data_IF_026169552755
#
_entry.id   IF_026169552755
#
_cell.length_a   1.000
_cell.length_b   1.000
_cell.length_c   1.000
_cell.angle_alpha   90.00
_cell.angle_beta   90.00
_cell.angle_gamma   90.00
#
_symmetry.space_group_name_H-M   'P 1'
#
loop_
_entity.id
_entity.type
_entity.pdbx_description
1 polymer ?
#
# COMPACT_ATOMS: atom_id res chain seq x y z
N UNK A 1 15.74 -9.25 17.08
CA UNK A 1 15.56 -11.00 16.08
C UNK A 1 16.27 -10.20 15.04
N UNK A 2 16.99 -11.17 15.10
CA UNK A 2 17.82 -11.42 13.64
C UNK A 2 17.09 -12.66 12.28
N UNK A 3 16.75 -11.55 11.43
CA UNK A 3 16.06 -12.14 10.17
C UNK A 3 16.88 -12.55 9.21
N UNK A 4 16.04 -14.33 9.05
CA UNK A 4 17.10 -15.33 8.46
C UNK A 4 17.31 -15.02 6.60
N UNK A 5 18.32 -15.17 6.50
CA UNK A 5 19.23 -14.92 5.23
C UNK A 5 17.87 -14.93 3.67
N UNK A 6 16.77 -15.79 4.01
CA UNK A 6 15.50 -15.75 2.97
C UNK A 6 14.65 -14.48 3.63
N UNK A 7 14.63 -13.92 4.35
CA UNK A 7 13.71 -13.06 4.70
C UNK A 7 14.54 -11.78 3.94
N UNK A 8 16.07 -11.93 4.27
CA UNK A 8 16.95 -10.59 4.03
C UNK A 8 16.80 -10.84 2.27
N UNK A 9 16.59 -11.59 1.61
CA UNK A 9 16.34 -11.99 0.07
C UNK A 9 15.59 -11.67 -0.67
N UNK A 10 14.29 -11.55 0.29
CA UNK A 10 12.78 -11.23 -0.20
C UNK A 10 12.58 -9.56 0.42
N UNK A 11 12.92 -9.41 1.31
CA UNK A 11 13.62 -7.58 1.45
C UNK A 11 13.90 -7.36 0.31
N UNK A 12 15.47 -7.54 -0.73
CA UNK A 12 15.53 -7.29 -1.64
C UNK A 12 15.22 -7.28 -2.97
N UNK A 13 13.99 -7.48 -3.05
CA UNK A 13 13.48 -8.03 -4.17
C UNK A 13 12.23 -6.57 -4.33
N UNK A 14 11.69 -5.83 -3.21
CA UNK A 14 10.88 -4.73 -3.95
C UNK A 14 11.59 -3.31 -4.35
N UNK A 15 12.87 -3.43 -3.83
CA UNK A 15 14.04 -2.44 -4.75
C UNK A 15 13.52 -2.71 -6.22
N UNK A 16 14.31 -3.92 -6.74
CA UNK A 16 14.20 -4.63 -7.83
C UNK A 16 12.86 -4.59 -8.71
N UNK A 17 11.72 -5.06 -7.88
CA UNK A 17 10.17 -4.81 -8.56
C UNK A 17 9.87 -3.07 -8.69
N UNK A 18 9.90 -2.99 -7.93
CA UNK A 18 9.75 -1.24 -7.47
C UNK A 18 10.33 -0.32 -8.59
N UNK A 19 11.41 -0.28 -9.23
CA UNK A 19 12.53 0.27 -10.12
C UNK A 19 11.50 -0.23 -11.65
N UNK A 20 11.22 -2.08 -11.68
CA UNK A 20 10.76 -1.98 -13.17
C UNK A 20 9.30 -1.93 -12.87
N UNK A 21 8.71 -1.63 -11.68
CA UNK A 21 6.74 -0.75 -12.36
C UNK A 21 7.13 0.41 -12.66
N UNK A 22 8.47 1.05 -12.16
CA UNK A 22 8.58 2.48 -12.80
C UNK A 22 9.17 2.39 -14.15
N UNK A 23 9.76 1.63 -14.55
CA UNK A 23 10.41 1.64 -15.80
C UNK A 23 8.93 1.62 -16.91
N UNK A 24 7.91 1.89 -16.69
CA UNK A 24 6.69 1.48 -17.80
C UNK A 24 6.45 3.18 -17.91
N UNK A 25 7.03 4.28 -16.83
CA UNK A 25 6.62 5.66 -16.66
C UNK A 25 8.07 6.76 -17.17
N UNK A 26 7.62 7.09 -17.91
CA UNK A 26 8.39 8.07 -18.51
C UNK A 26 8.52 9.54 -17.87
N UNK A 27 9.72 9.12 -16.27
CA UNK A 27 9.56 10.51 -15.28
C UNK A 27 10.49 11.83 -16.22
N UNK A 28 10.22 12.62 -15.72
CA UNK A 28 10.92 14.10 -16.48
C UNK A 28 12.82 13.72 -15.71
N UNK A 29 12.82 12.93 -14.49
CA UNK A 29 14.05 12.76 -13.54
C UNK A 29 14.67 11.22 -13.56
N UNK A 30 15.68 10.93 -13.32
CA UNK A 30 16.08 9.44 -12.45
C UNK A 30 15.41 9.05 -11.67
N UNK A 31 14.50 8.81 -11.84
CA UNK A 31 13.52 8.26 -10.72
C UNK A 31 14.11 6.68 -9.87
N UNK A 32 13.77 5.87 -11.18
CA UNK A 32 14.00 4.20 -11.20
C UNK A 32 15.43 3.87 -10.85
N UNK A 33 16.27 5.02 -11.01
CA UNK A 33 17.86 4.47 -10.16
C UNK A 33 18.03 5.11 -8.72
N UNK A 34 16.09 6.22 -8.44
CA UNK A 34 16.95 6.47 -7.06
C UNK A 34 16.12 5.30 -5.89
N UNK A 35 14.92 4.94 -6.46
CA UNK A 35 14.17 3.67 -6.06
C UNK A 35 15.08 2.48 -5.69
N UNK A 36 15.59 1.82 -7.27
CA UNK A 36 16.33 0.74 -7.21
C UNK A 36 17.46 0.98 -6.01
N UNK A 37 18.06 2.15 -5.89
CA UNK A 37 19.95 2.05 -4.94
C UNK A 37 19.40 2.22 -3.95
N UNK A 38 18.24 2.82 -3.33
CA UNK A 38 17.83 3.56 -1.45
C UNK A 38 18.44 2.56 -0.54
N UNK A 39 18.05 1.25 -0.99
CA UNK A 39 18.80 0.36 0.33
C UNK A 39 20.59 -0.09 -0.46
N UNK A 40 20.77 0.43 -1.02
CA UNK A 40 22.55 0.67 -0.93
C UNK A 40 23.13 1.43 0.03
N UNK A 41 24.27 0.81 0.76
CA UNK A 41 25.03 1.47 1.66
C UNK A 41 26.55 2.25 1.52
N UNK A 42 26.45 3.16 2.35
CA UNK A 42 28.02 4.31 1.57
C UNK A 42 29.25 3.44 1.72
N UNK A 43 29.14 2.05 2.62
CA UNK A 43 30.13 1.04 2.62
C UNK A 43 30.13 0.23 1.73
N UNK A 44 29.07 -0.34 0.64
CA UNK A 44 28.90 -0.72 0.01
C UNK A 44 28.55 -2.55 0.15
N UNK A 45 28.33 -2.53 1.57
CA UNK A 45 27.34 -3.88 2.30
C UNK A 45 25.79 -3.39 1.85
N UNK A 46 25.29 -2.79 1.01
CA UNK A 46 23.92 -2.42 0.43
C UNK A 46 23.55 -3.78 -0.51
N UNK A 47 22.28 -3.11 -1.33
CA UNK A 47 22.21 -3.82 -2.21
C UNK A 47 20.64 -3.22 -2.88
N UNK A 48 20.99 -3.43 -4.13
CA UNK A 48 21.00 -4.79 -4.94
C UNK A 48 22.31 -4.91 -5.49
N UNK A 49 23.14 -3.97 -6.06
CA UNK A 49 24.00 -3.92 -6.84
C UNK A 49 25.26 -3.72 -5.82
N UNK A 50 25.54 -3.36 -5.01
CA UNK A 50 26.39 -3.38 -3.78
C UNK A 50 27.16 -2.00 -4.02
N UNK A 51 26.61 -0.71 -4.80
CA UNK A 51 27.66 0.59 -4.77
C UNK A 51 27.98 0.99 -3.77
N UNK A 52 29.08 1.60 -3.79
CA UNK A 52 29.79 2.32 -2.99
C UNK A 52 30.13 3.91 -3.02
N UNK A 53 29.63 4.41 -1.54
CA UNK A 53 29.96 6.05 -2.03
C UNK A 53 29.13 6.96 -2.56
N UNK A 54 30.00 7.73 -3.56
CA UNK A 54 29.71 8.45 -4.84
C UNK A 54 28.84 7.91 -5.66
N UNK A 55 29.30 6.62 -6.35
CA UNK A 55 28.56 5.96 -6.95
C UNK A 55 27.23 5.36 -6.94
N UNK A 56 26.31 5.53 -5.82
CA UNK A 56 25.38 5.50 -5.50
C UNK A 56 24.40 6.86 -5.94
N UNK A 57 23.28 6.56 -6.86
CA UNK A 57 22.46 8.03 -7.04
C UNK A 57 22.25 9.04 -6.09
N UNK A 58 22.54 10.12 -6.17
CA UNK A 58 22.14 11.51 -5.19
C UNK A 58 21.08 11.31 -4.77
N UNK A 59 19.95 11.27 -5.21
CA UNK A 59 18.68 10.71 -4.98
C UNK A 59 18.45 9.43 -4.42
N UNK A 60 18.96 8.37 -4.19
CA UNK A 60 18.95 7.16 -3.36
C UNK A 60 19.86 7.26 -1.94
N UNK A 61 20.65 8.28 -2.35
CA UNK A 61 21.51 8.61 -0.46
C UNK A 61 20.60 9.57 -0.10
N UNK A 62 19.86 10.65 -0.63
CA UNK A 62 18.98 11.56 0.01
C UNK A 62 17.43 10.51 0.53
N UNK A 63 16.84 9.97 -0.70
CA UNK A 63 16.09 8.83 -0.45
C UNK A 63 16.40 7.68 1.12
N UNK A 64 17.50 7.52 1.32
CA UNK A 64 17.77 6.49 2.33
C UNK A 64 17.45 6.64 3.55
N UNK A 65 18.70 8.34 3.45
CA UNK A 65 18.46 8.95 5.32
C UNK A 65 17.03 9.17 5.67
N UNK A 66 16.22 9.83 4.21
CA UNK A 66 14.87 10.51 4.71
C UNK A 66 14.29 9.33 5.18
N UNK A 67 13.96 8.14 4.42
CA UNK A 67 13.42 6.68 4.43
C UNK A 67 13.46 6.45 6.21
N UNK A 68 14.72 6.12 6.16
CA UNK A 68 15.32 5.79 7.59
C UNK A 68 14.67 6.96 8.70
N UNK A 69 14.66 7.95 8.48
CA UNK A 69 14.30 9.13 9.46
C UNK A 69 12.89 8.87 9.90
N UNK A 70 12.16 8.51 8.53
CA UNK A 70 10.38 8.85 8.29
C UNK A 70 10.31 7.97 9.28
N UNK A 71 10.76 6.56 8.76
CA UNK A 71 10.73 4.93 9.71
C UNK A 71 10.69 5.53 11.20
N UNK A 72 11.60 6.20 11.82
CA UNK A 72 12.38 5.88 13.25
C UNK A 72 11.33 6.98 13.93
N UNK A 73 10.75 8.46 13.17
CA UNK A 73 9.92 8.88 13.86
C UNK A 73 8.56 9.04 13.20
N UNK A 74 7.97 7.75 12.70
CA UNK A 74 6.50 7.56 12.65
C UNK A 74 6.16 6.55 13.95
N UNK A 75 4.84 6.12 14.19
CA UNK A 75 4.40 5.63 15.24
C UNK A 75 3.84 4.03 14.24
N UNK A 76 4.30 3.15 14.70
CA UNK A 76 4.46 1.64 14.06
C UNK A 76 3.66 0.81 15.17
N UNK A 77 2.50 -0.23 14.31
CA UNK A 77 1.59 -1.17 15.27
C UNK A 77 2.65 -1.40 16.86
N UNK A 78 3.86 -1.53 16.86
CA UNK A 78 4.41 -2.40 17.32
C UNK A 78 5.57 -1.37 18.32
N UNK A 79 5.55 -0.63 17.85
CA UNK A 79 6.42 0.79 18.33
C UNK A 79 6.28 2.07 18.17
N UNK A 80 6.17 2.77 19.33
CA UNK A 80 5.70 3.92 19.19
C UNK A 80 7.23 5.19 18.48
N UNK A 81 6.64 5.73 18.07
CA UNK A 81 7.51 6.92 17.24
C UNK A 81 8.97 7.41 18.24
N UNK A 82 10.04 7.71 18.12
CA UNK A 82 11.36 8.10 18.63
C UNK A 82 11.25 9.39 18.37
N UNK A 83 11.94 10.20 19.22
CA UNK A 83 11.85 11.71 19.30
C UNK A 83 12.73 11.69 18.13
N UNK A 84 12.85 13.19 17.69
CA UNK A 84 13.54 14.01 16.61
C UNK A 84 14.92 13.64 16.58
N UNK A 85 15.24 14.26 18.04
CA UNK A 85 16.68 14.37 18.92
C UNK A 85 17.40 12.60 18.73
N UNK A 86 16.59 11.42 19.16
CA UNK A 86 16.78 10.16 18.76
C UNK A 86 17.15 10.12 18.06
N UNK A 87 16.17 9.97 16.98
CA UNK A 87 16.23 9.64 15.24
C UNK A 87 17.30 10.35 14.76
N UNK A 88 17.64 11.69 14.95
CA UNK A 88 19.28 12.08 14.56
C UNK A 88 20.70 11.50 15.19
N UNK A 89 20.44 10.74 16.32
CA UNK A 89 21.59 10.02 17.20
C UNK A 89 21.92 8.88 15.81
N UNK A 90 20.76 8.45 15.91
CA UNK A 90 20.83 6.72 15.19
C UNK A 90 21.27 6.92 14.07
N UNK A 91 20.77 7.96 12.93
CA UNK A 91 21.66 8.45 11.79
C UNK A 91 22.80 8.87 12.09
N UNK A 92 23.62 10.14 13.18
CA UNK A 92 24.99 10.18 13.11
C UNK A 92 25.64 9.06 13.29
N UNK A 93 25.06 7.84 14.13
CA UNK A 93 25.97 6.72 14.60
C UNK A 93 26.12 5.80 13.39
N UNK A 94 25.11 6.07 12.32
CA UNK A 94 25.18 4.92 10.92
C UNK A 94 25.90 5.98 10.11
N UNK A 95 26.61 6.94 9.58
CA UNK A 95 27.18 8.07 8.65
C UNK A 95 28.51 7.51 8.62
N UNK A 96 28.46 7.54 7.41
CA UNK A 96 30.21 6.39 6.69
C UNK A 96 30.32 5.48 6.34
N UNK A 97 28.90 4.57 7.07
CA UNK A 97 28.82 3.18 7.16
C UNK A 97 27.40 3.05 6.22
N UNK A 98 26.06 3.32 6.86
CA UNK A 98 25.10 2.95 5.92
C UNK A 98 24.79 4.45 4.95
N UNK A 99 24.99 5.63 5.77
CA UNK A 99 24.53 7.00 4.56
C UNK A 99 25.82 8.26 4.55
N UNK A 100 25.53 8.46 3.81
CA UNK A 100 26.39 9.55 3.13
C UNK A 100 26.77 10.64 3.61
N UNK A 101 28.40 10.41 4.62
CA UNK A 101 28.21 11.70 5.68
C UNK A 101 27.53 13.12 5.40
N UNK A 102 28.26 13.79 4.22
CA UNK A 102 27.71 15.13 3.54
C UNK A 102 25.92 15.04 3.79
N UNK A 103 25.17 14.39 3.54
CA UNK A 103 24.09 14.26 3.75
C UNK A 103 22.93 14.06 4.97
N UNK A 104 23.89 13.18 5.72
CA UNK A 104 23.39 13.23 6.79
C UNK A 104 23.59 14.31 7.75
N UNK A 105 24.50 15.02 7.87
CA UNK A 105 24.59 16.48 8.37
C UNK A 105 23.57 17.72 8.09
N UNK A 106 23.88 17.97 6.63
CA UNK A 106 22.88 18.16 6.13
C UNK A 106 21.01 18.70 6.34
N UNK A 107 20.79 16.66 5.97
CA UNK A 107 19.52 16.50 6.70
C UNK A 107 19.14 17.08 8.09
N UNK A 108 20.23 16.75 9.14
CA UNK A 108 20.02 17.03 10.81
C UNK A 108 19.69 18.60 10.69
N UNK A 109 20.77 19.33 10.09
CA UNK A 109 20.62 21.25 9.74
C UNK A 109 19.41 21.40 9.47
N UNK A 110 18.63 20.67 8.60
CA UNK A 110 17.31 20.95 8.08
C UNK A 110 16.08 20.68 8.84
N UNK A 111 16.07 20.11 9.91
CA UNK A 111 14.97 19.43 10.65
C UNK A 111 14.30 20.44 11.03
N UNK A 112 15.21 21.45 11.79
CA UNK A 112 14.26 22.20 12.45
C UNK A 112 13.43 23.38 11.77
N UNK A 113 13.98 23.32 10.64
CA UNK A 113 13.26 24.54 9.84
C UNK A 113 12.10 23.28 8.91
N UNK A 114 12.03 22.29 8.75
CA UNK A 114 11.25 21.36 7.99
C UNK A 114 9.87 21.07 9.03
N UNK A 115 9.86 20.87 10.36
CA UNK A 115 9.27 20.62 11.13
C UNK A 115 8.51 22.39 11.65
N UNK A 116 9.15 23.25 11.65
CA UNK A 116 8.09 24.78 11.71
C UNK A 116 7.18 24.65 10.17
N UNK A 117 7.96 24.21 9.22
CA UNK A 117 7.33 24.28 7.60
C UNK A 117 5.83 23.37 7.52
N UNK A 118 5.88 22.09 8.63
CA UNK A 118 5.19 20.93 8.99
C UNK A 118 3.91 21.69 9.96
N UNK A 119 4.44 22.28 10.83
CA UNK A 119 3.29 23.19 12.01
C UNK A 119 2.90 24.04 11.27
N UNK A 120 3.59 24.78 10.53
CA UNK A 120 2.62 26.35 9.84
C UNK A 120 1.60 26.33 8.75
N UNK A 121 1.82 24.72 8.03
CA UNK A 121 1.03 24.15 6.80
C UNK A 121 0.03 23.10 7.22
N UNK A 122 -0.07 22.70 8.43
CA UNK A 122 -0.80 21.76 9.39
C UNK A 122 -0.73 20.42 8.43
N UNK A 123 0.40 19.85 8.29
CA UNK A 123 0.62 18.77 8.37
C UNK A 123 0.23 18.08 6.92
N UNK A 124 1.26 19.00 5.89
CA UNK A 124 0.65 19.12 4.23
C UNK A 124 1.47 17.83 4.14
N UNK A 125 0.25 17.26 3.10
CA UNK A 125 0.58 16.11 2.43
C UNK A 125 1.82 16.01 1.31
N UNK A 126 2.70 16.14 1.61
CA UNK A 126 4.26 15.60 0.74
C UNK A 126 4.45 14.45 -0.51
N UNK A 127 3.22 13.90 0.13
CA UNK A 127 3.31 12.48 -0.29
C UNK A 127 1.75 12.73 -1.81
N UNK A 128 1.06 13.80 -1.74
CA UNK A 128 0.40 13.97 -2.53
C UNK A 128 0.70 14.69 -3.21
N UNK A 129 2.01 15.50 -2.92
CA UNK A 129 2.43 16.48 -4.30
C UNK A 129 3.68 15.65 -5.31
N UNK A 130 3.69 14.25 -5.08
CA UNK A 130 4.93 13.62 -5.57
C UNK A 130 3.83 12.75 -6.32
N UNK A 131 2.58 12.21 -5.87
CA UNK A 131 1.72 11.71 -6.69
C UNK A 131 0.96 12.79 -7.63
N UNK A 132 0.83 13.70 -7.02
CA UNK A 132 0.10 14.65 -7.66
C UNK A 132 1.09 15.00 -9.40
N UNK A 133 2.48 15.24 -8.97
CA UNK A 133 3.50 15.79 -10.13
C UNK A 133 3.44 14.12 -10.91
N UNK A 134 3.48 12.96 -10.44
CA UNK A 134 3.04 12.12 -11.44
C UNK A 134 2.09 11.51 -12.09
N UNK A 135 1.04 11.79 -11.48
CA UNK A 135 -0.29 12.24 -11.81
C UNK A 135 -0.67 13.41 -13.06
N UNK A 136 0.24 14.23 -12.89
CA UNK A 136 -0.07 15.21 -13.93
C UNK A 136 1.03 14.61 -15.15
N UNK A 137 2.23 14.31 -14.57
CA UNK A 137 2.99 14.03 -16.15
C UNK A 137 2.27 12.87 -16.72
N UNK A 138 1.40 11.87 -16.05
CA UNK A 138 0.38 10.91 -17.14
C UNK A 138 -0.69 11.51 -17.56
N UNK A 139 -1.37 13.01 -17.03
CA UNK A 139 -2.64 13.96 -17.38
C UNK A 139 -2.10 14.84 -18.63
N UNK A 140 -0.90 15.44 -18.56
CA UNK A 140 -0.43 15.88 -20.20
C UNK A 140 -0.55 14.97 -21.14
N UNK A 141 -0.71 13.59 -21.00
CA UNK A 141 -1.10 12.37 -22.59
C UNK A 141 -2.43 11.98 -22.82
N UNK A 142 -3.31 12.64 -21.51
CA UNK A 142 -4.85 12.23 -21.53
C UNK A 142 -5.51 13.77 -21.29
N UNK A 143 -5.90 14.61 -22.04
CA UNK A 143 -7.04 15.27 -21.84
C UNK A 143 -7.94 14.89 -22.59
N UNK A 144 -8.58 14.42 -21.65
CA UNK A 144 -10.45 14.54 -22.14
C UNK A 144 -10.79 14.24 -20.33
N UNK A 145 -11.60 15.33 -20.06
CA UNK A 145 -12.02 15.85 -18.72
C UNK A 145 -13.60 14.95 -18.87
N UNK A 146 -14.04 14.15 -17.63
CA UNK A 146 -15.50 14.30 -17.20
C UNK A 146 -15.30 14.35 -15.56
N UNK A 147 -15.58 14.72 -14.92
CA UNK A 147 -16.25 14.87 -13.32
C UNK A 147 -17.61 14.01 -13.79
N UNK A 148 -17.90 12.91 -13.22
CA UNK A 148 -19.08 12.22 -12.73
C UNK A 148 -19.06 12.16 -11.38
N UNK A 149 -19.72 12.99 -11.17
CA UNK A 149 -20.48 13.12 -9.40
C UNK A 149 -21.58 11.75 -9.60
N UNK A 150 -21.60 10.73 -8.57
CA UNK A 150 -22.28 9.47 -7.85
C UNK A 150 -21.79 8.34 -7.89
N UNK A 151 -21.14 7.99 -6.78
CA UNK A 151 -21.08 6.60 -6.32
C UNK A 151 -22.06 6.54 -5.57
N UNK A 152 -23.26 5.38 -5.89
CA UNK A 152 -23.81 5.47 -4.80
C UNK A 152 -23.42 4.77 -3.51
N UNK A 153 -24.22 4.63 -2.36
CA UNK A 153 -23.70 3.80 -1.00
C UNK A 153 -23.23 2.40 -1.08
N UNK A 154 -21.97 2.15 -0.60
CA UNK A 154 -21.13 1.05 -0.56
C UNK A 154 -21.32 -0.10 -1.90
N UNK A 155 -19.73 0.24 -2.68
CA UNK A 155 -19.89 -0.44 -4.24
C UNK A 155 -19.99 -2.10 -3.69
N UNK A 156 -21.16 -2.40 -4.34
CA UNK A 156 -21.62 -3.99 -4.50
C UNK A 156 -21.06 -4.77 -4.84
N UNK A 157 -19.52 -5.74 -4.54
CA UNK A 157 -18.40 -5.93 -5.15
C UNK A 157 -19.43 -7.15 -6.24
N UNK A 158 -18.54 -6.87 -7.30
CA UNK A 158 -19.88 -7.73 -8.45
C UNK A 158 -19.10 -9.04 -7.99
N UNK A 159 -19.78 -10.50 -8.27
CA UNK A 159 -20.03 -11.90 -8.39
C UNK A 159 -18.39 -12.63 -8.61
N UNK A 160 -18.03 -12.07 -10.12
CA UNK A 160 -16.50 -12.66 -10.16
C UNK A 160 -15.72 -11.80 -9.46
N UNK A 161 -15.20 -10.60 -8.42
CA UNK A 161 -14.34 -10.21 -7.45
C UNK A 161 -15.44 -11.62 -6.43
N UNK A 162 -16.06 -11.27 -6.02
CA UNK A 162 -16.29 -12.19 -4.81
C UNK A 162 -16.14 -13.86 -4.31
N UNK A 163 -16.32 -14.56 -5.96
CA UNK A 163 -15.68 -15.23 -6.19
C UNK A 163 -13.97 -15.79 -6.29
N UNK A 164 -13.15 -14.70 -6.64
CA UNK A 164 -11.70 -14.46 -7.03
C UNK A 164 -11.65 -14.22 -4.99
N UNK A 165 -11.84 -13.67 -4.56
CA UNK A 165 -12.05 -13.30 -2.86
C UNK A 165 -12.03 -14.37 -2.45
N UNK A 166 -13.07 -15.37 -2.26
CA UNK A 166 -13.29 -16.35 -1.82
C UNK A 166 -12.51 -17.71 -2.13
N UNK A 167 -12.00 -17.62 -3.46
CA UNK A 167 -11.09 -19.44 -3.65
C UNK A 167 -9.76 -18.69 -3.88
N UNK A 168 -9.45 -17.36 -3.30
CA UNK A 168 -8.31 -17.47 -2.75
C UNK A 168 -8.13 -17.73 -1.03
N UNK A 169 -8.57 -16.60 -0.41
CA UNK A 169 -9.02 -16.65 1.19
C UNK A 169 -9.16 -18.39 1.31
N UNK A 170 -10.18 -19.32 0.99
CA UNK A 170 -10.25 -20.21 1.36
C UNK A 170 -8.55 -21.45 1.03
N UNK A 171 -7.61 -20.82 0.64
CA UNK A 171 -6.66 -21.39 0.36
C UNK A 171 -5.67 -21.36 1.56
N UNK A 172 -5.99 -20.23 2.66
CA UNK A 172 -5.25 -19.50 3.56
C UNK A 172 -5.46 -20.54 4.55
N UNK A 173 -5.32 -21.15 5.29
CA UNK A 173 -5.34 -21.91 6.77
C UNK A 173 -6.27 -21.04 7.72
N UNK A 174 -7.25 -21.66 8.15
CA UNK A 174 -7.82 -20.50 9.47
C UNK A 174 -7.95 -19.31 8.68
N UNK A 175 -8.32 -18.65 7.95
CA UNK A 175 -8.83 -16.97 7.83
C UNK A 175 -9.90 -16.67 7.66
N UNK A 176 -9.95 -15.59 8.22
CA UNK A 176 -11.55 -14.99 7.13
C UNK A 176 -10.47 -13.52 7.38
N UNK A 177 -11.79 -12.95 6.23
CA UNK A 177 -11.29 -11.88 5.41
C UNK A 177 -12.65 -10.80 5.10
N UNK A 178 -12.10 -9.68 5.32
CA UNK A 178 -12.65 -8.20 4.71
C UNK A 178 -12.09 -7.51 3.57
N UNK A 179 -12.96 -7.89 2.66
CA UNK A 179 -12.57 -6.71 1.37
C UNK A 179 -13.32 -5.24 1.97
N UNK A 180 -12.54 -3.94 2.78
CA UNK A 180 -13.14 -3.07 2.36
C UNK A 180 -12.88 -2.34 1.14
N UNK A 181 -14.30 -1.48 1.14
CA UNK A 181 -14.13 0.06 0.43
C UNK A 181 -14.35 1.09 0.99
N UNK A 182 -13.59 2.14 0.01
CA UNK A 182 -13.66 4.04 0.94
C UNK A 182 -15.04 4.19 0.70
N UNK A 183 -15.85 4.48 1.65
CA UNK A 183 -16.72 5.53 1.56
C UNK A 183 -17.03 6.46 1.01
N UNK A 184 -18.09 6.79 0.15
CA UNK A 184 -18.42 8.07 -0.78
C UNK A 184 -18.30 9.26 -0.48
N UNK A 185 -17.85 9.59 1.32
CA UNK A 185 -17.67 11.25 1.81
C UNK A 185 -16.16 10.66 2.03
N UNK A 186 -15.30 9.64 1.42
CA UNK A 186 -14.13 9.23 1.82
C UNK A 186 -13.47 9.40 3.29
N UNK A 187 -13.82 9.08 4.44
CA UNK A 187 -13.78 9.10 5.59
C UNK A 187 -14.07 7.90 6.09
N UNK A 188 -14.88 6.99 5.70
CA UNK A 188 -14.57 5.69 6.50
C UNK A 188 -14.16 4.38 5.50
N UNK A 189 -13.67 3.41 5.96
CA UNK A 189 -13.75 2.18 5.39
C UNK A 189 -15.14 1.16 5.65
N UNK A 190 -15.55 0.57 4.91
CA UNK A 190 -16.70 -0.07 4.83
C UNK A 190 -16.99 -1.37 4.31
N UNK A 191 -17.44 -2.31 4.64
CA UNK A 191 -17.09 -3.57 4.33
C UNK A 191 -18.17 -3.90 3.46
N UNK A 192 -17.49 -4.13 1.62
CA UNK A 192 -17.88 -4.43 0.52
C UNK A 192 -18.00 -5.74 0.29
N UNK A 193 -17.50 -6.78 1.19
CA UNK A 193 -17.43 -8.28 1.18
C UNK A 193 -16.72 -8.56 2.63
N UNK A 194 -17.07 -9.61 2.51
CA UNK A 194 -16.71 -10.81 4.19
C UNK A 194 -16.41 -12.08 3.91
N UNK A 195 -15.73 -12.96 4.79
CA UNK A 195 -15.75 -14.51 4.65
C UNK A 195 -17.14 -14.68 5.71
N UNK A 196 -17.50 -16.16 5.71
CA UNK A 196 -18.76 -16.50 5.93
C UNK A 196 -19.08 -16.39 7.96
N UNK A 197 -17.98 -16.46 8.02
CA UNK A 197 -17.65 -16.37 9.87
C UNK A 197 -17.62 -14.85 10.05
N UNK A 198 -17.02 -14.01 9.57
CA UNK A 198 -17.38 -12.47 9.85
C UNK A 198 -18.42 -12.23 9.37
N UNK A 199 -19.29 -12.45 8.10
CA UNK A 199 -20.11 -11.61 7.29
C UNK A 199 -21.35 -11.04 8.49
N UNK A 200 -22.17 -11.71 9.07
CA UNK A 200 -23.45 -11.47 9.78
C UNK A 200 -22.76 -10.43 10.37
N UNK A 201 -21.95 -10.52 11.46
CA UNK A 201 -21.15 -9.84 12.27
C UNK A 201 -20.36 -8.13 12.21
N UNK A 202 -19.79 -8.30 10.11
CA UNK A 202 -18.75 -7.54 10.02
C UNK A 202 -19.44 -6.61 9.12
N UNK A 203 -20.76 -6.61 9.00
CA UNK A 203 -21.25 -6.34 7.97
C UNK A 203 -21.52 -4.53 8.36
N UNK A 204 -22.02 -4.65 9.36
CA UNK A 204 -21.72 -3.20 10.43
C UNK A 204 -20.32 -2.71 10.79
N UNK A 205 -19.58 -2.51 10.08
CA UNK A 205 -18.31 -2.59 11.16
C UNK A 205 -18.09 -0.95 10.02
N UNK A 206 -17.64 -0.42 10.38
CA UNK A 206 -17.10 0.86 10.31
C UNK A 206 -15.69 1.41 10.61
N UNK A 207 -15.07 1.89 9.83
CA UNK A 207 -13.32 1.83 10.26
C UNK A 207 -13.12 2.93 9.76
N UNK A 208 -12.67 4.08 10.24
CA UNK A 208 -12.62 5.52 9.90
C UNK A 208 -10.99 5.56 9.69
N UNK A 209 -11.00 6.24 8.45
CA UNK A 209 -9.65 6.50 7.69
C UNK A 209 -8.76 7.30 8.53
N UNK A 210 -7.79 6.13 8.71
CA UNK A 210 -6.53 6.22 9.83
C UNK A 210 -6.76 5.58 10.92
N UNK A 211 -7.36 5.12 11.31
CA UNK A 211 -8.19 4.41 12.58
C UNK A 211 -7.93 2.78 11.95
N UNK A 212 -7.47 2.38 13.24
CA UNK A 212 -7.40 1.40 13.22
C UNK A 212 -6.22 0.29 12.67
N UNK A 213 -5.90 -0.99 12.08
CA UNK A 213 -4.98 -1.81 10.90
C UNK A 213 -5.59 -0.64 9.87
N UNK A 214 -6.89 -1.28 9.34
CA UNK A 214 -7.33 -1.35 8.40
C UNK A 214 -7.57 0.86 7.44
N UNK A 215 -7.76 1.29 8.22
CA UNK A 215 -7.83 2.70 8.25
C UNK A 215 -6.58 3.36 8.36
N UNK A 216 -5.65 2.68 8.71
CA UNK A 216 -3.96 3.18 8.68
C UNK A 216 -3.68 2.59 7.15
N UNK A 217 -3.95 1.84 6.73
CA UNK A 217 -3.35 1.28 5.42
C UNK A 217 -3.75 2.04 4.23
N UNK A 218 -5.12 2.23 4.76
CA UNK A 218 -5.92 3.06 3.60
C UNK A 218 -5.37 4.80 3.57
N UNK A 219 -4.51 5.35 4.51
CA UNK A 219 -3.72 6.63 4.85
C UNK A 219 -2.50 6.59 4.34
N UNK A 220 -2.07 5.45 4.68
CA UNK A 220 -0.54 5.38 4.57
C UNK A 220 -0.27 4.58 3.15
N UNK A 221 -1.33 4.27 2.27
CA UNK A 221 -1.01 3.12 0.95
C UNK A 221 -0.07 1.87 1.28
N UNK A 222 0.44 1.49 2.23
CA UNK A 222 1.19 0.81 3.01
C UNK A 222 1.10 -0.47 3.75
N UNK A 223 1.23 -1.74 3.37
CA UNK A 223 0.40 -3.17 3.75
C UNK A 223 0.95 -3.12 5.19
N UNK A 224 0.14 -3.72 6.29
CA UNK A 224 0.41 -4.08 7.33
C UNK A 224 0.52 -5.18 7.75
N UNK A 225 1.82 -5.97 8.58
CA UNK A 225 1.95 -7.69 8.44
C UNK A 225 1.66 -8.12 9.76
N UNK A 226 0.89 -8.79 10.27
CA UNK A 226 0.95 -9.69 11.66
C UNK A 226 0.10 -8.93 12.55
N UNK A 227 -0.23 -8.06 12.26
CA UNK A 227 -1.08 -6.72 13.34
C UNK A 227 -2.52 -7.36 14.31
N UNK A 228 -2.41 -6.87 15.64
CA UNK A 228 -3.65 -7.23 16.44
C UNK A 228 -4.74 -7.35 15.19
N UNK A 229 -5.66 -7.80 15.38
CA UNK A 229 -6.69 -7.78 14.98
C UNK A 229 -8.31 -7.02 15.69
N UNK A 230 -7.64 -7.03 16.94
CA UNK A 230 -8.73 -6.45 17.88
C UNK A 230 -8.78 -4.92 17.50
N UNK A 231 -7.78 -3.97 17.55
CA UNK A 231 -7.51 -3.05 16.18
C UNK A 231 -8.52 -2.66 14.97
N UNK A 232 -8.98 -3.19 14.57
CA UNK A 232 -10.15 -3.20 13.45
C UNK A 232 -11.60 -3.39 14.23
N UNK A 233 -11.33 -5.00 14.73
CA UNK A 233 -12.41 -5.78 15.23
C UNK A 233 -13.30 -5.83 16.58
N UNK A 234 -12.69 -5.61 17.44
CA UNK A 234 -12.57 -5.41 18.88
C UNK A 234 -12.45 -6.58 19.68
N UNK A 235 -14.21 -6.64 20.30
CA UNK A 235 -14.37 -8.27 20.79
C UNK A 235 -14.65 -9.20 19.85
N UNK A 236 -14.98 -8.50 18.83
CA UNK A 236 -15.39 -9.72 17.63
C UNK A 236 -14.04 -10.52 17.59
N UNK A 237 -12.81 -9.89 17.03
CA UNK A 237 -11.62 -10.58 16.79
C UNK A 237 -11.40 -11.55 18.21
N UNK A 238 -11.77 -11.24 19.66
CA UNK A 238 -11.77 -12.40 20.59
C UNK A 238 -12.73 -13.30 20.24
N UNK A 239 -14.16 -13.33 20.06
CA UNK A 239 -15.48 -13.88 20.22
C UNK A 239 -14.60 -15.06 18.54
N UNK A 240 -14.04 -15.09 17.94
CA UNK A 240 -13.69 -15.64 16.68
C UNK A 240 -12.17 -16.10 17.08
N UNK A 241 -11.73 -15.63 18.06
CA UNK A 241 -10.28 -15.91 18.83
C UNK A 241 -9.20 -15.31 17.44
N UNK A 242 -9.14 -14.96 17.32
CA UNK A 242 -8.67 -14.08 15.93
C UNK A 242 -7.46 -13.67 16.41
N UNK A 243 -5.98 -13.81 16.10
CA UNK A 243 -4.65 -13.37 16.83
C UNK A 243 -4.00 -12.30 16.25
N UNK A 244 -3.62 -12.62 14.61
CA UNK A 244 -2.90 -11.93 13.42
C UNK A 244 -3.65 -11.69 12.22
N UNK A 245 -3.80 -10.45 11.86
CA UNK A 245 -3.66 -9.84 10.50
C UNK A 245 -3.07 -9.24 9.55
N UNK A 246 -2.87 -9.30 8.28
CA UNK A 246 -2.67 -8.95 7.21
C UNK A 246 -3.29 -7.86 6.59
N UNK A 247 -3.08 -6.61 6.44
CA UNK A 247 -4.07 -5.61 5.32
C UNK A 247 -3.06 -4.92 4.52
N UNK A 248 -3.52 -4.70 3.40
CA UNK A 248 -3.31 -4.00 2.28
C UNK A 248 -4.13 -3.92 1.84
N UNK A 249 -3.50 -2.25 0.83
CA UNK A 249 -4.55 -1.74 -0.17
C UNK A 249 -4.42 -1.93 -1.19
N UNK A 250 -5.55 -1.54 -1.48
CA UNK A 250 -6.39 -2.10 -3.05
C UNK A 250 -6.52 -0.80 -3.81
N UNK A 251 -5.78 -0.87 -5.55
CA UNK A 251 -5.54 0.18 -6.22
C UNK A 251 -6.58 0.23 -7.21
N UNK A 252 -7.67 0.77 -8.12
CA UNK A 252 -8.32 0.60 -9.32
C UNK A 252 -7.05 2.17 -9.86
N UNK A 253 -6.23 1.54 -10.95
CA UNK A 253 -5.21 2.55 -10.92
C UNK A 253 -4.57 3.10 -10.16
N UNK A 254 -4.66 4.70 -9.95
CA UNK A 254 -3.90 5.08 -8.90
C UNK A 254 -4.66 5.54 -7.72
N UNK A 255 -5.94 5.10 -7.97
CA UNK A 255 -6.43 5.48 -6.91
C UNK A 255 -7.03 4.76 -5.77
N UNK A 256 -7.05 4.70 -4.70
CA UNK A 256 -7.56 3.76 -3.32
C UNK A 256 -8.35 3.31 -3.37
N UNK A 257 -8.87 2.30 -4.11
CA UNK A 257 -10.16 1.54 -3.95
C UNK A 257 -10.41 1.40 -2.32
N UNK A 258 -9.69 0.23 -1.87
CA UNK A 258 -10.19 0.48 -0.42
C UNK A 258 -8.87 -0.71 -0.14
N UNK A 259 -9.22 -1.65 1.02
CA UNK A 259 -8.32 -2.60 1.89
C UNK A 259 -8.89 -3.91 1.42
N UNK A 260 -7.84 -4.99 1.56
CA UNK A 260 -7.72 -6.12 1.86
C UNK A 260 -7.52 -6.60 3.31
N UNK A 261 -8.33 -6.96 4.15
CA UNK A 261 -7.46 -7.72 5.50
C UNK A 261 -8.01 -9.12 5.47
N UNK A 262 -7.03 -9.54 6.09
CA UNK A 262 -7.09 -11.29 6.31
C UNK A 262 -6.25 -11.65 7.89
N UNK A 263 -7.40 -11.86 8.66
CA UNK A 263 -7.55 -12.22 9.87
C UNK A 263 -6.90 -13.81 10.07
N UNK A 264 -6.35 -14.28 11.10
CA UNK A 264 -5.86 -15.66 11.10
C UNK A 264 -5.61 -15.91 12.77
N UNK A 265 -6.22 -16.83 13.27
CA UNK A 265 -6.02 -17.42 14.52
C UNK A 265 -4.92 -18.27 15.24
N UNK A 266 -3.71 -17.91 14.11
CA UNK A 266 -2.25 -18.66 14.92
C UNK A 266 -1.87 -16.89 15.30
N UNK A 267 -1.02 -17.18 16.53
CA UNK A 267 -0.62 -16.16 17.37
C UNK A 267 1.00 -16.35 16.82
N UNK A 268 1.89 -17.28 15.89
CA UNK A 268 2.31 -17.19 15.39
C UNK A 268 2.74 -16.36 14.40
N UNK A 269 1.64 -15.47 13.53
CA UNK A 269 0.85 -14.66 12.93
C UNK A 269 1.33 -15.71 11.60
N UNK A 270 1.04 -14.94 10.29
CA UNK A 270 1.36 -15.36 8.67
C UNK A 270 2.80 -14.81 8.02
N UNK A 271 3.10 -16.83 7.64
CA UNK A 271 4.39 -16.46 6.69
C UNK A 271 4.68 -15.25 5.81
N UNK A 272 6.19 -15.08 5.62
CA UNK A 272 5.81 -14.21 4.09
C UNK A 272 4.99 -14.58 2.91
N UNK A 273 5.59 -15.95 2.51
CA UNK A 273 4.67 -16.09 1.62
C UNK A 273 3.18 -16.09 1.73
N UNK A 274 2.57 -16.26 2.31
CA UNK A 274 1.04 -15.58 3.08
C UNK A 274 1.00 -14.33 2.30
N UNK A 275 1.70 -13.30 3.24
CA UNK A 275 1.47 -12.17 3.05
C UNK A 275 1.98 -11.64 1.40
N UNK A 276 2.68 -11.88 1.23
CA UNK A 276 3.07 -11.87 -0.55
C UNK A 276 2.10 -12.04 -1.30
N UNK A 277 1.23 -13.83 -1.03
CA UNK A 277 -0.15 -13.97 -1.92
C UNK A 277 -1.07 -13.19 -1.60
N UNK A 278 -0.93 -12.85 -0.33
CA UNK A 278 -2.70 -11.69 -0.08
C UNK A 278 -2.28 -10.12 -0.98
N UNK A 279 -0.81 -9.83 -0.51
CA UNK A 279 -0.78 -8.43 -1.57
C UNK A 279 -0.98 -8.47 -3.06
N UNK A 280 -0.51 -10.04 -4.11
CA UNK A 280 -0.89 -10.19 -5.35
C UNK A 280 -2.27 -10.02 -5.56
N UNK A 281 -3.52 -11.05 -4.22
CA UNK A 281 -4.78 -11.05 -4.70
C UNK A 281 -5.51 -9.27 -4.48
N UNK A 282 -4.93 -8.45 -3.68
CA UNK A 282 -5.24 -7.21 -3.79
C UNK A 282 -4.99 -6.27 -4.92
N UNK A 283 -4.07 -6.95 -5.95
CA UNK A 283 -3.76 -6.24 -6.94
C UNK A 283 -4.48 -6.77 -7.82
N UNK A 284 -4.74 -8.28 -8.23
CA UNK A 284 -6.01 -8.83 -8.93
C UNK A 284 -7.48 -8.50 -8.99
N UNK A 285 -7.90 -8.41 -7.65
CA UNK A 285 -9.16 -7.52 -7.22
C UNK A 285 -9.13 -6.22 -7.68
N UNK A 286 -8.55 -5.34 -7.72
CA UNK A 286 -7.85 -4.14 -7.80
C UNK A 286 -8.10 -4.01 -9.57
N UNK A 287 -7.45 -4.86 -10.56
CA UNK A 287 -7.59 -4.85 -11.81
C UNK A 287 -9.27 -5.45 -12.21
N UNK A 288 -9.41 -6.60 -11.41
CA UNK A 288 -10.72 -7.12 -12.10
C UNK A 288 -12.27 -6.07 -11.11
N UNK A 289 -11.60 -5.07 -10.54
CA UNK A 289 -13.08 -4.19 -10.24
C UNK A 289 -12.48 -2.86 -11.73
N UNK A 290 -11.52 -2.76 -11.68
CA UNK A 290 -11.37 -1.39 -12.51
C UNK A 290 -11.77 -1.89 -14.36
N UNK A 291 -11.63 -3.12 -14.13
CA UNK A 291 -12.33 -4.13 -15.64
C UNK A 291 -13.61 -3.53 -15.63
N UNK A 292 -14.21 -3.98 -14.62
CA UNK A 292 -15.50 -4.40 -14.89
C UNK A 292 -16.45 -2.35 -14.74
N UNK A 293 -15.35 -1.89 -14.30
CA UNK A 293 -16.27 -0.50 -14.83
C UNK A 293 -15.55 0.39 -15.67
N UNK A 294 -14.79 -0.52 -16.78
CA UNK A 294 -14.19 0.16 -18.02
C UNK A 294 -15.22 -0.47 -19.03
N UNK A 295 -16.35 -1.32 -18.58
CA UNK A 295 -17.54 -2.83 -19.56
C UNK A 295 -18.74 -2.05 -19.31
N UNK A 296 -18.48 -0.74 -19.14
CA UNK A 296 -20.52 0.07 -18.82
C UNK A 296 -21.12 -0.54 -19.72
N UNK A 297 -22.11 -1.00 -19.25
CA UNK A 297 -23.71 -1.66 -20.07
C UNK A 297 -23.39 -2.89 -20.82
N UNK A 298 -23.16 -3.70 -20.62
CA UNK A 298 -24.24 -5.36 -20.66
C UNK A 298 -25.24 -5.70 -20.79
N UNK A 299 -26.12 -4.43 -20.96
CA UNK A 299 -27.65 -4.85 -20.68
C UNK A 299 -28.49 -3.95 -22.22
N UNK A 300 -27.24 -4.15 -23.42
CA UNK A 300 -27.90 -4.19 -24.60
C UNK A 300 -28.49 -5.61 -24.86
N UNK A 301 -29.59 -5.41 -25.32
CA UNK A 301 -30.47 -6.82 -25.64
C UNK A 301 -29.91 -7.47 -26.69
N UNK A 302 -29.32 -8.99 -26.28
CA UNK A 302 -28.99 -9.57 -27.91
C UNK A 302 -30.08 -9.21 -29.15
N UNK A 303 -29.90 -8.44 -30.03
CA UNK A 303 -30.50 -8.21 -30.64
C UNK A 303 -30.45 -10.08 -31.73
N UNK A 304 -31.12 -10.55 -31.47
CA UNK A 304 -31.48 -11.78 -32.37
C UNK A 304 -31.23 -11.70 -33.68
N UNK A 305 -30.17 -11.32 -34.70
CA UNK A 305 -30.63 -11.36 -36.30
C UNK A 305 -31.77 -12.30 -36.70
N UNK A 306 -32.70 -12.09 -37.23
CA UNK A 306 -33.87 -12.58 -38.08
C UNK A 306 -32.97 -13.73 -38.96
N UNK A 307 -33.73 -15.22 -39.14
CA UNK A 307 -32.96 -16.17 -40.03
C UNK A 307 -33.21 -15.14 -41.25
N UNK A 308 -32.07 -14.90 -42.07
CA UNK A 308 -32.25 -14.71 -43.59
C UNK A 308 -32.99 -15.81 -44.45
N UNK A 309 -34.08 -15.06 -44.74
CA UNK A 309 -35.02 -15.95 -45.18
C UNK A 309 -34.00 -16.20 -47.28
N UNK A 310 -34.43 -17.47 -47.40
CA UNK A 310 -34.13 -17.84 -48.59
C UNK A 310 -35.01 -16.77 -49.38
N UNK A 311 -34.38 -16.43 -50.52
CA UNK A 311 -34.92 -16.13 -51.75
C UNK A 311 -34.65 -17.26 -52.74
N UNK A 312 -35.74 -18.26 -52.96
CA UNK A 312 -35.89 -19.05 -54.12
C UNK A 312 -36.30 -18.36 -54.98
#
# INVERSE_FOLDING_TARGET
SSLTRVEHDTMKKHVTMGARILTAVDFPYPVVPIVRHHHEQWDGRGYPDGLVGAEIPIGARILSVVDCFDALTSDRPYRSRLSDERAMEILRSRKGTFYDPAIVEKFIELIPALRREDAAHGGSDVRGFVVAGLAQAASERGRESTLVAGLPAVATVRPRVRALFGDRIARIADAEACLFAVGAAGDLLLVAHATLRLGGSAASLRIPIGGGVSGWVAVNRSTIRNADPRLDLGDLAESLALRACISTPIFMGAELFGVLTVYGTQAAGFSDETIASVGMLAQEIGLAIARADADGDDTRPVVRRPPIAAVS
#
